data_IF_392042024025
#
_entry.id   IF_392042024025
#
_cell.length_a   1.000
_cell.length_b   1.000
_cell.length_c   1.000
_cell.angle_alpha   90.00
_cell.angle_beta   90.00
_cell.angle_gamma   90.00
#
_symmetry.space_group_name_H-M   'P 1'
#
loop_
_entity.id
_entity.type
_entity.pdbx_description
1 polymer ?
#
# COMPACT_ATOMS: atom_id res chain seq x y z
N UNK A 1 -0.27 -15.02 18.37
CA UNK A 1 0.92 -14.19 17.45
C UNK A 1 0.40 -13.30 16.94
N UNK A 2 0.59 -12.01 17.35
CA UNK A 2 -0.07 -10.50 16.96
C UNK A 2 0.18 -10.16 15.40
N UNK A 3 -0.66 -9.57 14.76
CA UNK A 3 -0.77 -9.80 12.80
C UNK A 3 -1.61 -8.11 12.92
N UNK A 4 -0.94 -7.76 11.54
CA UNK A 4 -1.65 -6.81 10.92
C UNK A 4 -2.07 -7.13 9.23
N UNK A 5 -2.73 -6.12 9.18
CA UNK A 5 -3.39 -6.31 7.75
C UNK A 5 -2.33 -5.38 6.71
N UNK A 6 -2.03 -5.97 5.75
CA UNK A 6 -1.22 -5.57 4.56
C UNK A 6 -2.15 -5.07 3.95
N UNK A 7 -2.39 -3.86 2.80
CA UNK A 7 -2.92 -3.71 2.20
C UNK A 7 -2.04 -3.27 0.83
N UNK A 8 -2.44 -3.67 -0.58
CA UNK A 8 -1.35 -3.33 -1.45
C UNK A 8 -2.26 -2.39 -2.85
N UNK A 9 -1.61 -1.22 -3.02
CA UNK A 9 -2.56 -0.35 -4.19
C UNK A 9 -1.94 -0.17 -5.30
N UNK A 10 -2.16 -0.07 -6.27
CA UNK A 10 -1.36 0.04 -7.55
C UNK A 10 -1.84 1.56 -8.10
N UNK A 11 -0.65 2.56 -7.86
CA UNK A 11 -1.13 3.69 -8.23
C UNK A 11 -0.44 4.27 -9.54
N UNK A 12 -1.46 4.76 -9.98
CA UNK A 12 -1.30 4.97 -11.56
C UNK A 12 -1.54 6.33 -11.58
N UNK A 13 -0.14 7.45 -12.09
CA UNK A 13 -0.12 8.50 -12.03
C UNK A 13 -0.03 9.03 -13.28
N UNK A 14 -1.23 9.42 -13.54
CA UNK A 14 -1.57 9.82 -15.18
C UNK A 14 -0.96 11.19 -15.99
N UNK A 15 -0.34 11.03 -17.14
CA UNK A 15 -0.23 12.09 -18.10
C UNK A 15 -1.16 13.60 -17.97
N UNK A 16 -0.81 14.95 -17.17
CA UNK A 16 -1.47 15.88 -17.47
C UNK A 16 -1.85 16.37 -18.00
N UNK A 17 -3.17 17.08 -18.09
CA UNK A 17 -3.16 17.79 -19.47
C UNK A 17 -3.72 18.88 -19.12
N UNK A 18 -3.43 19.67 -20.29
CA UNK A 18 -3.35 21.55 -20.68
C UNK A 18 -4.39 22.11 -19.49
N UNK A 19 -5.27 21.50 -18.99
CA UNK A 19 -6.33 22.63 -17.82
C UNK A 19 -6.14 21.88 -16.60
N UNK A 20 -5.60 20.84 -16.12
CA UNK A 20 -4.81 20.13 -15.01
C UNK A 20 -4.02 21.19 -14.68
N UNK A 21 -4.12 21.25 -13.10
CA UNK A 21 -2.73 21.91 -12.34
C UNK A 21 -1.84 21.10 -12.01
N UNK A 22 -2.69 19.44 -11.71
CA UNK A 22 -1.76 18.18 -11.36
C UNK A 22 -1.96 17.31 -12.06
N UNK A 23 -0.65 15.76 -11.85
CA UNK A 23 -1.19 14.88 -12.64
C UNK A 23 -2.18 14.41 -12.21
N UNK A 24 -3.37 13.23 -12.61
CA UNK A 24 -4.47 12.79 -12.32
C UNK A 24 -3.96 11.60 -11.72
N UNK A 25 -4.48 11.28 -9.97
CA UNK A 25 -3.89 9.79 -9.44
C UNK A 25 -5.18 8.67 -10.08
N UNK A 26 -4.63 7.43 -10.05
CA UNK A 26 -5.95 6.55 -9.67
C UNK A 26 -5.46 5.07 -9.07
N UNK A 27 -6.22 5.21 -7.85
CA UNK A 27 -5.80 3.90 -6.92
C UNK A 27 -6.58 2.74 -7.54
N UNK A 28 -5.49 1.58 -7.64
CA UNK A 28 -6.58 0.15 -7.69
C UNK A 28 -6.08 -0.97 -6.72
N UNK A 29 -6.76 -1.24 -5.64
CA UNK A 29 -6.41 -2.15 -4.95
C UNK A 29 -6.55 -3.35 -5.42
N UNK A 30 -5.11 -3.99 -5.15
CA UNK A 30 -4.72 -4.88 -5.64
C UNK A 30 -4.85 -6.22 -5.06
N UNK A 31 -4.68 -5.88 -3.69
CA UNK A 31 -4.54 -7.40 -2.43
C UNK A 31 -4.74 -6.75 -1.16
N UNK A 32 -4.78 -7.31 -0.06
CA UNK A 32 -5.15 -7.28 1.67
C UNK A 32 -4.80 -8.89 1.79
N UNK A 33 -3.77 -8.94 3.03
CA UNK A 33 -3.74 -10.00 3.69
C UNK A 33 -3.50 -9.82 4.62
N UNK A 34 -3.84 -10.35 6.05
CA UNK A 34 -3.22 -10.38 7.83
C UNK A 34 -1.33 -10.73 7.48
N UNK A 35 -0.46 -10.21 8.00
CA UNK A 35 0.57 -10.76 7.95
C UNK A 35 1.11 -10.67 9.97
N UNK A 36 1.86 -11.76 10.37
CA UNK A 36 2.38 -11.43 11.21
C UNK A 36 3.53 -10.11 10.94
N UNK A 37 3.31 -9.62 13.02
CA UNK A 37 3.75 -8.76 12.85
C UNK A 37 5.26 -8.96 13.22
N UNK A 38 6.78 -8.73 13.07
CA UNK A 38 7.84 -8.93 13.83
C UNK A 38 7.96 -10.89 13.22
N UNK A 39 7.81 -11.50 12.07
CA UNK A 39 7.90 -12.88 12.02
C UNK A 39 9.16 -13.60 12.28
N UNK A 40 9.32 -13.92 12.97
CA UNK A 40 10.97 -14.77 13.73
C UNK A 40 11.26 -15.39 12.24
N UNK A 41 12.26 -15.17 11.90
CA UNK A 41 12.73 -16.06 11.45
C UNK A 41 12.94 -17.33 11.33
N UNK A 42 13.18 -18.09 12.51
CA UNK A 42 13.28 -19.36 12.85
C UNK A 42 12.32 -20.23 12.69
N UNK A 43 11.30 -19.73 12.89
CA UNK A 43 9.31 -20.14 13.00
C UNK A 43 9.33 -20.44 11.37
N UNK A 44 9.37 -19.55 10.54
CA UNK A 44 9.20 -19.50 8.90
C UNK A 44 9.49 -20.72 7.95
N UNK A 45 8.44 -21.78 7.91
CA UNK A 45 8.83 -22.77 7.05
C UNK A 45 9.27 -21.92 5.42
N UNK A 46 10.60 -22.56 4.92
CA UNK A 46 10.96 -21.84 3.47
C UNK A 46 9.66 -22.00 3.06
N UNK A 47 9.05 -20.57 1.83
CA UNK A 47 7.90 -20.73 1.31
C UNK A 47 6.46 -20.58 1.47
N UNK A 48 6.41 -20.41 2.89
CA UNK A 48 5.04 -19.98 3.53
C UNK A 48 5.27 -18.54 4.08
N UNK A 49 6.06 -17.78 3.18
CA UNK A 49 5.73 -16.09 3.32
C UNK A 49 4.48 -15.36 2.45
N UNK A 50 3.82 -14.75 3.42
CA UNK A 50 2.69 -14.16 2.89
C UNK A 50 2.68 -13.12 1.49
N UNK A 51 2.93 -13.69 0.54
CA UNK A 51 2.67 -12.83 -0.91
C UNK A 51 1.14 -11.98 -1.58
N UNK A 52 1.69 -11.25 -1.72
CA UNK A 52 0.29 -10.76 -2.86
C UNK A 52 0.95 -10.48 -3.89
N UNK A 53 0.16 -10.70 -4.75
CA UNK A 53 0.45 -10.61 -6.91
C UNK A 53 -0.10 -9.51 -7.30
N UNK A 54 0.28 -8.25 -7.88
CA UNK A 54 -0.71 -7.84 -9.00
C UNK A 54 -0.32 -7.94 -10.27
N UNK A 55 -1.85 -8.01 -11.13
CA UNK A 55 -2.25 -8.47 -11.56
C UNK A 55 -1.13 -7.75 -13.00
N UNK A 56 -0.93 -9.00 -14.07
CA UNK A 56 -0.03 -7.89 -15.37
C UNK A 56 -1.09 -7.16 -16.30
N UNK A 57 -2.49 -7.43 -16.33
CA UNK A 57 -3.20 -6.89 -17.02
C UNK A 57 -3.79 -5.63 -16.27
N UNK A 58 -3.20 -4.91 -15.64
CA UNK A 58 -3.00 -3.09 -14.97
C UNK A 58 -2.45 -2.65 -15.77
N UNK A 59 -0.88 -3.28 -16.68
CA UNK A 59 -0.12 -2.73 -16.97
C UNK A 59 0.57 -2.53 -19.17
N UNK A 60 -1.39 -2.31 -19.26
CA UNK A 60 -1.31 -1.96 -20.74
C UNK A 60 -0.85 -1.58 -21.36
N UNK A 61 0.71 -1.63 -21.88
CA UNK A 61 1.11 -0.50 -22.80
C UNK A 61 0.44 0.14 -23.59
N UNK A 62 -0.97 -0.25 -24.16
CA UNK A 62 -1.57 0.87 -25.32
C UNK A 62 -2.20 2.07 -24.22
N UNK A 63 -2.36 1.86 -23.18
CA UNK A 63 -2.18 3.09 -21.96
C UNK A 63 -1.37 4.11 -21.67
N UNK A 64 0.30 3.72 -22.41
CA UNK A 64 1.58 4.30 -22.21
C UNK A 64 1.01 6.23 -22.42
N UNK A 65 0.32 6.41 -23.58
CA UNK A 65 -0.44 7.55 -23.62
C UNK A 65 -0.66 8.52 -22.66
N UNK A 66 -1.68 7.84 -21.87
CA UNK A 66 -2.65 8.26 -20.54
C UNK A 66 -1.78 8.33 -19.37
N UNK A 67 -0.47 6.95 -19.29
CA UNK A 67 -0.52 6.45 -17.79
C UNK A 67 1.23 7.16 -17.50
N UNK A 68 1.15 7.75 -17.05
CA UNK A 68 3.02 8.28 -16.51
C UNK A 68 3.63 7.78 -16.14
N UNK A 69 2.72 6.87 -14.92
CA UNK A 69 3.74 5.89 -14.15
C UNK A 69 2.62 5.37 -13.21
N UNK A 70 3.92 4.11 -12.73
CA UNK A 70 2.56 3.22 -12.17
C UNK A 70 3.89 3.01 -10.76
N UNK A 71 3.19 3.18 -9.92
CA UNK A 71 3.35 2.72 -7.66
C UNK A 71 3.32 1.91 -7.39
N UNK A 72 3.66 1.29 -6.34
CA UNK A 72 2.91 0.33 -6.03
C UNK A 72 3.27 1.02 -3.92
N UNK A 73 1.64 0.95 -3.84
CA UNK A 73 1.88 1.57 -2.37
C UNK A 73 1.35 0.38 -1.04
N UNK A 74 2.28 0.57 -0.02
CA UNK A 74 1.69 -0.41 0.81
C UNK A 74 1.01 0.27 2.31
N UNK A 75 0.28 -0.47 2.98
CA UNK A 75 -0.65 0.32 3.54
C UNK A 75 -0.54 -0.40 4.45
N UNK A 76 -0.01 -0.72 6.06
CA UNK A 76 -0.60 -1.41 7.36
C UNK A 76 -1.36 -1.22 8.07
N UNK A 77 -2.26 -1.79 8.28
CA UNK A 77 -3.25 -1.56 9.70
C UNK A 77 -3.20 -2.60 10.45
N UNK A 78 -3.74 -2.03 12.03
CA UNK A 78 -3.62 -3.02 12.99
C UNK A 78 -4.79 -3.03 13.26
N UNK A 79 -5.88 -4.38 13.47
CA UNK A 79 -6.60 -4.56 14.05
C UNK A 79 -6.87 -4.30 15.34
N UNK A 80 -8.20 -3.49 15.46
CA UNK A 80 -8.11 -3.22 17.27
C UNK A 80 -8.06 -1.73 17.84
N UNK A 81 -7.67 -0.65 17.00
CA UNK A 81 -8.02 0.68 17.81
C UNK A 81 -9.22 1.19 16.96
N UNK A 82 -10.42 0.78 17.83
CA UNK A 82 -11.49 1.34 17.70
C UNK A 82 -11.27 2.69 18.59
N UNK A 83 -11.95 3.64 18.40
CA UNK A 83 -11.57 5.24 18.53
C UNK A 83 -11.56 5.01 20.29
N UNK A 84 -10.76 5.91 20.60
CA UNK A 84 -10.42 6.69 22.08
C UNK A 84 -10.94 7.46 22.32
N UNK A 85 -12.35 7.74 22.75
CA UNK A 85 -12.81 9.03 23.36
C UNK A 85 -12.11 8.96 24.44
N UNK A 86 -11.32 9.95 24.46
CA UNK A 86 -10.79 9.90 26.21
C UNK A 86 -9.34 10.93 26.20
N UNK A 87 -9.33 12.12 26.84
CA UNK A 87 -8.42 12.96 26.92
C UNK A 87 -6.81 12.13 27.55
N UNK A 88 -6.17 12.24 26.66
CA UNK A 88 -4.66 11.93 27.50
C UNK A 88 -3.81 12.64 26.34
N UNK A 89 -2.94 13.48 26.90
CA UNK A 89 -2.10 14.10 26.48
C UNK A 89 -0.76 13.43 26.38
N UNK A 90 -0.42 13.42 24.60
CA UNK A 90 0.51 12.65 24.12
C UNK A 90 0.82 12.59 22.89
N UNK A 91 1.42 13.11 22.24
CA UNK A 91 1.27 12.99 20.55
C UNK A 91 1.46 11.73 20.07
N UNK A 92 0.89 10.46 19.92
CA UNK A 92 0.95 9.41 19.29
C UNK A 92 0.10 9.98 18.15
N UNK A 93 1.17 10.81 17.47
CA UNK A 93 1.01 10.83 15.51
C UNK A 93 0.19 9.71 14.80
N UNK A 94 -0.91 9.61 14.68
CA UNK A 94 -1.47 8.37 14.06
C UNK A 94 -0.76 8.16 12.60
N UNK A 95 -0.04 9.35 12.19
CA UNK A 95 0.74 8.95 11.14
C UNK A 95 1.99 7.94 11.31
N UNK A 96 2.38 7.94 12.53
CA UNK A 96 4.03 7.00 12.66
C UNK A 96 3.75 5.56 11.94
N UNK A 97 2.93 4.71 11.52
CA UNK A 97 2.72 3.65 11.19
C UNK A 97 2.35 3.39 9.75
N UNK A 98 3.06 4.60 9.01
CA UNK A 98 2.52 4.42 7.53
C UNK A 98 3.73 4.32 6.31
N UNK A 99 4.72 3.60 6.79
CA UNK A 99 5.91 3.38 5.82
C UNK A 99 5.55 2.85 4.68
N UNK A 100 5.16 3.70 3.83
CA UNK A 100 5.30 3.62 2.70
C UNK A 100 6.48 3.25 1.68
N UNK A 101 6.33 2.58 1.11
CA UNK A 101 7.67 1.95 0.04
C UNK A 101 6.96 2.32 -1.20
N UNK A 102 7.60 2.92 -1.79
CA UNK A 102 7.26 3.14 -3.56
C UNK A 102 8.13 2.43 -4.48
N UNK A 103 7.47 1.30 -5.07
CA UNK A 103 8.55 1.21 -6.07
C UNK A 103 7.74 1.68 -7.63
N UNK A 104 8.89 2.36 -7.65
CA UNK A 104 8.57 3.20 -9.25
C UNK A 104 8.69 1.93 -10.57
N UNK A 105 8.00 1.48 -11.05
CA UNK A 105 8.69 0.50 -12.48
C UNK A 105 8.28 1.73 -13.54
N UNK A 106 9.45 1.80 -13.94
CA UNK A 106 9.48 3.21 -15.39
C UNK A 106 9.98 2.28 -16.61
#
# INVERSE_FOLDING_TARGET
>A
QSSVTLEVLLVKVCHKKRKDVSCPIRQVPTGKKQVPLNPDTNQIKPGNFPSLAVSSNEFEPSNSHMVKSYSLLFRVTRPGRREFNGIINGETNENIGKSVVYFIFT
#
